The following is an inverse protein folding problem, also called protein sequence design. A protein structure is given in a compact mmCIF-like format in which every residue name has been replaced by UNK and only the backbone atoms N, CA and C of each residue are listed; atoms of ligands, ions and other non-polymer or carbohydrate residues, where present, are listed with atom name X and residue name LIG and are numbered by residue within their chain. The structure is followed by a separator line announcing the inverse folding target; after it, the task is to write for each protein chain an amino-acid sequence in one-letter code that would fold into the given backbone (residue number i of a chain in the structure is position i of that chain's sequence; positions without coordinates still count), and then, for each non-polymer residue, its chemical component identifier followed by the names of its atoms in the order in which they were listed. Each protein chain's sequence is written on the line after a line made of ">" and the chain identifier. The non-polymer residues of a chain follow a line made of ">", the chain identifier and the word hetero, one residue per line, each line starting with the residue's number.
data_IF_658212418579
#
_entry.id   IF_658212418579
#
_cell.length_a   1.000
_cell.length_b   1.000
_cell.length_c   1.000
_cell.angle_alpha   90.00
_cell.angle_beta   90.00
_cell.angle_gamma   90.00
#
_symmetry.space_group_name_H-M   'P 1'
#
loop_
_entity.id
_entity.type
_entity.pdbx_description
1 polymer ?
#
# COMPACT_ATOMS: atom_id res chain seq x y z
N UNK A 1 38.30 -44.47 -16.83
CA UNK A 1 37.95 -43.33 -16.12
C UNK A 1 37.11 -42.63 -16.70
N UNK A 2 35.93 -42.54 -15.87
CA UNK A 2 34.62 -41.85 -16.17
C UNK A 2 35.02 -40.28 -15.56
N UNK A 3 34.59 -39.73 -16.26
CA UNK A 3 34.47 -37.83 -15.69
C UNK A 3 33.31 -37.62 -15.49
N UNK A 4 33.18 -37.24 -13.92
CA UNK A 4 31.91 -36.56 -13.44
C UNK A 4 31.90 -35.21 -13.64
N UNK A 5 30.27 -35.13 -14.60
CA UNK A 5 29.68 -33.55 -14.80
C UNK A 5 29.63 -33.01 -13.49
N UNK A 6 29.60 -31.65 -13.16
CA UNK A 6 29.83 -31.17 -12.10
C UNK A 6 28.82 -30.44 -12.47
N UNK A 7 27.38 -30.65 -11.81
CA UNK A 7 26.08 -29.44 -12.10
C UNK A 7 26.45 -28.31 -11.15
N UNK A 8 26.36 -26.68 -12.03
CA UNK A 8 26.58 -26.02 -11.10
C UNK A 8 25.40 -25.83 -10.48
N UNK A 9 25.54 -25.15 -8.74
CA UNK A 9 24.59 -24.93 -7.70
C UNK A 9 24.67 -23.82 -8.20
N UNK A 10 23.01 -23.50 -8.84
CA UNK A 10 22.41 -22.37 -8.78
C UNK A 10 21.10 -22.48 -7.98
N UNK A 11 21.87 -22.99 -6.48
CA UNK A 11 20.66 -22.95 -5.46
C UNK A 11 21.66 -22.01 -4.41
N UNK A 12 21.30 -21.08 -4.32
CA UNK A 12 20.82 -20.44 -2.81
C UNK A 12 21.72 -18.40 -3.40
N UNK A 13 20.10 -17.79 -4.11
CA UNK A 13 20.44 -16.58 -3.58
C UNK A 13 18.91 -16.03 -3.80
N UNK A 14 18.03 -16.98 -3.67
CA UNK A 14 16.97 -16.40 -2.46
C UNK A 14 17.42 -16.39 -0.86
N UNK A 15 17.79 -14.43 -1.21
CA UNK A 15 18.14 -13.95 0.63
C UNK A 15 17.30 -13.94 1.46
N UNK A 16 17.53 -14.92 2.53
CA UNK A 16 16.59 -15.02 3.88
C UNK A 16 16.13 -13.43 4.26
N UNK A 17 15.05 -13.06 3.69
CA UNK A 17 14.64 -11.66 4.51
C UNK A 17 15.23 -11.59 5.62
N UNK A 18 16.14 -10.93 6.15
CA UNK A 18 16.38 -10.83 7.85
C UNK A 18 15.49 -10.47 7.98
N UNK A 19 14.49 -10.94 9.12
CA UNK A 19 13.16 -10.59 9.96
C UNK A 19 13.91 -8.64 10.42
N UNK A 20 13.28 -8.05 10.25
CA UNK A 20 13.69 -6.80 10.83
C UNK A 20 13.37 -6.69 12.18
N UNK A 21 14.42 -6.27 13.22
CA UNK A 21 14.72 -6.47 14.39
C UNK A 21 13.74 -5.28 15.21
N UNK A 22 13.16 -4.29 15.11
CA UNK A 22 12.56 -3.53 15.62
C UNK A 22 10.89 -4.19 15.55
N UNK A 23 10.77 -3.25 16.40
CA UNK A 23 9.25 -3.04 16.26
C UNK A 23 8.43 -3.12 14.73
N UNK A 24 7.51 -3.81 14.57
CA UNK A 24 7.05 -4.43 13.23
C UNK A 24 6.11 -2.81 12.80
N UNK A 25 5.54 -2.17 13.65
CA UNK A 25 4.88 -0.69 13.50
C UNK A 25 5.70 0.49 13.90
N UNK A 26 6.50 0.20 13.83
CA UNK A 26 7.80 1.50 14.27
C UNK A 26 7.31 2.62 12.44
N UNK A 27 7.22 3.84 12.87
CA UNK A 27 6.84 4.60 11.87
C UNK A 27 8.19 4.64 10.69
N UNK A 28 7.74 5.09 9.34
CA UNK A 28 8.83 4.13 8.77
C UNK A 28 9.94 6.21 8.48
N UNK A 29 11.28 5.68 8.75
CA UNK A 29 12.14 6.35 8.19
C UNK A 29 12.84 6.43 7.05
N UNK A 30 13.19 7.13 6.11
CA UNK A 30 13.61 7.30 5.42
C UNK A 30 15.49 6.95 5.70
N UNK A 31 16.24 5.86 5.12
CA UNK A 31 17.26 5.98 5.07
C UNK A 31 18.37 6.06 3.51
N UNK A 32 19.64 5.67 3.69
CA UNK A 32 20.05 5.03 2.50
C UNK A 32 19.59 3.89 1.78
N UNK A 33 19.33 3.03 2.58
CA UNK A 33 19.36 1.42 1.48
C UNK A 33 17.40 1.87 1.75
N UNK A 34 16.64 2.75 2.26
CA UNK A 34 15.10 2.90 1.69
C UNK A 34 14.88 4.38 2.21
N UNK A 35 15.43 4.52 0.68
CA UNK A 35 15.33 6.28 0.81
C UNK A 35 13.60 6.38 0.08
N UNK A 36 13.18 7.92 0.72
CA UNK A 36 12.13 8.28 0.29
C UNK A 36 11.89 8.47 -1.04
N UNK A 37 11.34 7.87 -2.21
CA UNK A 37 11.19 8.20 -3.74
C UNK A 37 9.81 8.05 -4.81
N UNK A 38 9.91 7.93 -5.55
CA UNK A 38 8.44 8.01 -6.24
C UNK A 38 8.11 6.80 -6.01
N UNK A 39 8.70 5.54 -6.20
CA UNK A 39 8.06 4.15 -6.18
C UNK A 39 7.49 4.15 -4.71
N UNK A 40 7.91 4.37 -3.23
CA UNK A 40 7.48 4.04 -2.15
C UNK A 40 6.59 5.41 -2.19
N UNK A 41 6.19 6.39 -2.59
CA UNK A 41 4.72 7.26 -2.91
C UNK A 41 4.05 6.55 -3.11
N UNK A 42 4.36 5.85 -4.67
CA UNK A 42 2.93 5.17 -5.53
C UNK A 42 2.72 3.96 -4.91
N UNK A 43 3.82 3.70 -3.94
CA UNK A 43 3.45 2.24 -3.46
C UNK A 43 2.69 2.40 -2.07
N UNK A 44 2.71 3.86 -1.46
CA UNK A 44 1.79 4.54 -0.28
C UNK A 44 0.43 4.38 -0.47
N UNK A 45 0.27 5.40 -1.87
CA UNK A 45 -1.19 5.98 -2.97
C UNK A 45 -2.24 4.67 -3.09
N UNK A 46 -1.37 3.48 -3.65
CA UNK A 46 -2.00 2.25 -4.07
C UNK A 46 -2.24 1.39 -2.93
N UNK A 47 -1.36 2.12 -1.66
CA UNK A 47 -2.48 1.03 -0.49
C UNK A 47 -3.57 1.49 0.83
N UNK A 48 -3.74 2.94 0.23
CA UNK A 48 -4.71 3.61 0.91
C UNK A 48 -5.92 3.81 -0.20
N UNK A 49 -5.61 3.87 -1.80
CA UNK A 49 -7.19 4.03 -2.33
C UNK A 49 -6.45 3.66 -3.67
N UNK A 50 -7.07 4.41 -4.46
CA UNK A 50 -6.66 4.01 -6.01
C UNK A 50 -5.44 4.18 -7.16
N UNK A 51 -4.17 4.58 -6.01
CA UNK A 51 -3.13 4.69 -6.64
C UNK A 51 -2.89 6.41 -6.49
N UNK A 52 -1.97 6.95 -7.80
CA UNK A 52 -1.50 8.37 -7.57
C UNK A 52 -1.19 8.77 -9.13
N UNK A 53 -1.43 10.20 -9.35
CA UNK A 53 -1.49 10.83 -10.74
C UNK A 53 0.39 11.25 -10.35
N UNK A 54 1.32 11.06 -11.68
CA UNK A 54 2.53 11.83 -12.01
C UNK A 54 2.15 12.74 -10.79
N UNK A 55 1.52 13.83 -11.18
CA UNK A 55 1.66 15.20 -10.32
C UNK A 55 1.38 14.85 -8.90
N UNK A 56 0.89 13.96 -7.85
CA UNK A 56 0.98 13.63 -6.75
C UNK A 56 2.23 13.32 -6.55
N UNK A 57 2.43 12.29 -7.42
CA UNK A 57 3.97 11.86 -6.67
C UNK A 57 4.99 12.88 -6.43
N UNK A 58 5.08 13.49 -7.79
CA UNK A 58 5.88 14.40 -7.35
C UNK A 58 5.95 15.96 -6.32
N UNK A 59 4.13 16.13 -6.38
CA UNK A 59 4.46 17.04 -4.67
C UNK A 59 4.50 16.09 -3.44
N UNK A 60 4.33 14.86 -3.57
CA UNK A 60 4.77 14.39 -2.18
C UNK A 60 6.38 14.04 -2.11
N UNK A 61 6.96 13.78 -2.98
CA UNK A 61 8.61 14.18 -3.07
C UNK A 61 9.31 15.45 -2.20
N UNK A 62 8.40 16.45 -2.47
CA UNK A 62 8.56 17.19 -1.58
C UNK A 62 8.29 17.57 0.05
N UNK A 63 7.32 16.34 0.17
CA UNK A 63 6.69 16.14 1.75
C UNK A 63 8.10 14.96 2.34
N UNK A 64 8.20 15.13 3.28
CA UNK A 64 8.34 13.82 4.51
C UNK A 64 7.30 12.87 4.80
N UNK A 65 7.84 11.36 4.97
CA UNK A 65 6.59 10.32 4.74
C UNK A 65 5.43 10.52 5.81
N UNK A 66 6.48 11.30 6.76
CA UNK A 66 4.95 11.96 8.64
C UNK A 66 4.32 13.23 7.75
N UNK A 67 4.55 13.85 7.13
CA UNK A 67 3.82 15.36 6.72
C UNK A 67 3.01 14.70 5.49
N UNK A 68 3.11 13.86 4.86
CA UNK A 68 2.49 13.17 3.40
C UNK A 68 1.18 12.75 4.01
N UNK A 69 1.33 11.58 5.02
CA UNK A 69 0.13 11.15 6.05
C UNK A 69 -0.42 11.17 6.76
N UNK A 70 -0.04 12.46 7.50
CA UNK A 70 -0.59 13.52 8.00
C UNK A 70 -1.90 14.27 7.34
N UNK A 71 -0.72 14.73 5.80
CA UNK A 71 -2.06 15.69 5.37
C UNK A 71 -2.95 14.53 4.12
N UNK A 72 -3.12 13.50 3.99
CA UNK A 72 -3.73 12.42 3.61
C UNK A 72 -4.63 12.01 4.90
N UNK A 73 -4.69 11.88 5.54
CA UNK A 73 -5.32 11.60 7.14
C UNK A 73 -6.39 12.65 7.19
N UNK A 74 -5.58 13.79 7.19
CA UNK A 74 -6.44 14.99 7.77
C UNK A 74 -7.53 15.44 6.64
N UNK A 75 -7.29 15.47 5.55
CA UNK A 75 -8.21 15.62 4.17
C UNK A 75 -9.34 14.57 4.48
N UNK A 76 -8.95 13.26 4.79
CA UNK A 76 -10.03 11.89 4.60
C UNK A 76 -10.82 12.26 5.90
N UNK A 77 -10.61 12.64 6.86
CA UNK A 77 -11.66 13.14 8.18
C UNK A 77 -12.25 14.23 8.25
N UNK A 78 -11.82 15.29 7.46
CA UNK A 78 -12.86 16.53 6.27
C UNK A 78 -13.76 15.91 5.84
N UNK A 79 -13.20 14.78 4.76
CA UNK A 79 -14.49 14.26 4.00
C UNK A 79 -15.51 13.94 5.10
N UNK A 80 -16.85 14.68 5.27
CA UNK A 80 -17.83 14.53 5.86
C UNK A 80 -18.45 13.03 5.54
N UNK A 81 -19.70 12.30 6.27
CA UNK A 81 -19.86 11.05 6.00
C UNK A 81 -20.79 10.88 4.88
N UNK A 82 -20.34 10.08 3.65
CA UNK A 82 -21.50 9.65 2.53
C UNK A 82 -22.77 9.88 2.89
N UNK A 83 -23.30 10.36 1.71
CA UNK A 83 -24.85 10.09 1.41
C UNK A 83 -25.52 8.77 1.79
N UNK A 84 -26.25 8.40 3.07
CA UNK A 84 -26.39 6.87 2.60
C UNK A 84 -27.05 6.26 1.49
N UNK A 85 -27.33 4.87 0.83
CA UNK A 85 -28.06 4.88 -0.11
C UNK A 85 -29.30 4.58 0.24
N UNK A 86 -30.10 4.48 -1.12
CA UNK A 86 -31.45 4.44 -0.75
C UNK A 86 -31.28 2.88 -0.60
N UNK A 87 -30.81 1.79 -0.39
CA UNK A 87 -30.99 0.56 0.54
C UNK A 87 -30.44 0.50 1.31
N UNK A 88 -29.59 1.39 2.35
CA UNK A 88 -28.75 1.45 3.64
C UNK A 88 -29.81 1.17 4.71
N UNK A 89 -31.34 1.60 4.67
CA UNK A 89 -32.07 1.14 5.11
C UNK A 89 -33.81 -0.27 5.33
N UNK A 90 -32.79 -0.56 4.45
CA UNK A 90 -33.70 -2.04 3.77
C UNK A 90 -33.77 -3.42 4.86
N UNK A 91 -34.78 -3.60 5.66
CA UNK A 91 -34.92 -4.84 5.89
C UNK A 91 -34.85 -6.23 4.85
N UNK A 92 -34.92 -7.11 5.57
CA UNK A 92 -34.59 -8.78 4.40
C UNK A 92 -35.42 -8.56 3.77
N UNK A 93 -37.00 -8.51 4.14
CA UNK A 93 -38.16 -8.38 3.05
C UNK A 93 -37.99 -7.20 2.04
N UNK A 94 -37.48 -6.53 1.97
CA UNK A 94 -37.29 -5.10 1.08
C UNK A 94 -36.31 -5.87 -0.01
N UNK A 95 -34.89 -6.56 0.49
CA UNK A 95 -34.23 -7.41 -0.17
C UNK A 95 -34.84 -8.06 -1.45
N UNK A 96 -35.71 -9.21 -0.97
CA UNK A 96 -36.37 -10.28 -1.21
C UNK A 96 -37.28 -9.51 -2.75
N UNK A 97 -37.50 -8.28 -2.52
CA UNK A 97 -38.92 -7.61 -3.05
C UNK A 97 -37.90 -6.70 -4.75
N UNK A 98 -36.47 -6.98 -4.20
CA UNK A 98 -35.88 -5.78 -5.32
C UNK A 98 -35.66 -6.29 -6.70
N UNK A 99 -36.56 -5.50 -7.87
CA UNK A 99 -36.75 -5.74 -8.92
C UNK A 99 -35.44 -5.05 -9.86
N UNK A 100 -33.98 -5.07 -9.41
CA UNK A 100 -33.26 -4.96 -9.86
C UNK A 100 -32.35 -6.65 -10.13
N UNK A 101 -32.17 -7.22 -11.43
CA UNK A 101 -31.84 -8.28 -12.09
C UNK A 101 -30.69 -8.78 -11.35
#
# INVERSE_FOLDING_TARGET
>A
MPEIIQFDTLTEQRQAAVKPAGDPLAPYVPSASKPWNEHRIAHLYNRIGFGASFQQIKSGLLLSPEELIDQLLDTAAGIGAPVPPYWAFWTSHEYDLNPDP
#
